data_IF_737856056993
#
_entry.id   IF_737856056993
#
_cell.length_a   1.000
_cell.length_b   1.000
_cell.length_c   1.000
_cell.angle_alpha   90.00
_cell.angle_beta   90.00
_cell.angle_gamma   90.00
#
_symmetry.space_group_name_H-M   'P 1'
#
loop_
_entity.id
_entity.type
_entity.pdbx_description
1 polymer ?
#
# COMPACT_ATOMS: atom_id res chain seq x y z
N UNK A 1 -4.78 -6.21 17.54
CA UNK A 1 -5.51 -4.52 17.39
C UNK A 1 -5.00 -4.48 15.74
N UNK A 2 -6.31 -4.24 14.98
CA UNK A 2 -6.72 -3.71 13.43
C UNK A 2 -5.47 -2.16 13.46
N UNK A 3 -4.74 -1.94 12.65
CA UNK A 3 -4.61 -0.69 12.55
C UNK A 3 -5.92 0.21 12.21
N UNK A 4 -6.00 1.49 12.52
CA UNK A 4 -6.55 2.20 12.21
C UNK A 4 -7.09 2.26 10.60
N UNK A 5 -8.49 2.36 10.03
CA UNK A 5 -8.27 1.93 8.63
C UNK A 5 -7.83 2.93 7.70
N UNK A 6 -7.58 4.38 8.18
CA UNK A 6 -7.01 5.34 7.24
C UNK A 6 -5.18 5.09 7.58
N UNK A 7 -5.01 4.44 8.63
CA UNK A 7 -3.69 3.88 8.69
C UNK A 7 -3.24 3.05 7.60
N UNK A 8 -4.07 2.06 7.21
CA UNK A 8 -4.21 0.88 5.86
C UNK A 8 -4.07 1.38 5.23
N UNK A 9 -5.11 2.57 4.46
CA UNK A 9 -5.44 3.24 3.55
C UNK A 9 -4.14 3.72 2.79
N UNK A 10 -3.13 4.54 4.29
CA UNK A 10 -2.23 5.18 4.12
C UNK A 10 -1.15 4.46 3.92
N UNK A 11 -0.63 3.46 4.36
CA UNK A 11 -0.05 1.87 3.89
C UNK A 11 0.30 2.09 2.29
N UNK A 12 -0.96 1.60 2.09
CA UNK A 12 -1.90 1.09 0.79
C UNK A 12 -1.15 1.75 -0.19
N UNK A 13 -1.48 3.25 -0.07
CA UNK A 13 -1.58 4.64 -0.93
C UNK A 13 0.65 4.22 -1.03
N UNK A 14 1.02 4.33 -0.06
CA UNK A 14 2.53 4.74 -0.36
C UNK A 14 3.20 3.46 -0.75
N UNK A 15 2.85 2.72 -0.30
CA UNK A 15 3.31 0.99 -0.91
C UNK A 15 3.33 1.06 -2.17
N UNK A 16 2.15 1.59 -3.02
CA UNK A 16 1.99 1.68 -4.63
C UNK A 16 2.82 2.18 -4.92
N UNK A 17 2.80 3.96 -4.23
CA UNK A 17 3.46 4.94 -4.80
C UNK A 17 5.00 4.62 -4.43
N UNK A 18 5.31 3.53 -3.71
CA UNK A 18 7.27 3.55 -3.63
C UNK A 18 6.96 2.19 -5.05
N UNK A 19 6.47 1.28 -5.32
CA UNK A 19 6.59 0.81 -6.55
C UNK A 19 6.49 1.01 -7.60
N UNK A 20 5.70 1.83 -7.71
CA UNK A 20 6.26 2.87 -9.26
C UNK A 20 7.05 4.19 -9.51
N UNK A 21 7.75 4.31 -7.89
CA UNK A 21 8.53 4.71 -8.12
C UNK A 21 10.05 4.39 -8.27
N UNK A 22 10.46 3.04 -7.27
CA UNK A 22 11.20 2.86 -7.39
C UNK A 22 11.45 1.65 -9.06
N UNK A 23 10.36 1.14 -9.19
CA UNK A 23 10.53 0.15 -10.28
C UNK A 23 11.65 -1.04 -10.03
N UNK A 24 11.43 -1.98 -8.47
CA UNK A 24 12.24 -3.00 -8.47
C UNK A 24 12.48 -3.71 -9.34
N UNK A 25 13.32 -4.46 -9.27
CA UNK A 25 13.18 -5.74 -10.36
C UNK A 25 12.79 -7.28 -9.56
N UNK A 26 12.56 -7.09 -8.17
CA UNK A 26 11.90 -7.35 -7.09
C UNK A 26 11.21 -6.88 -6.64
N UNK A 27 9.77 -7.01 -7.03
CA UNK A 27 9.21 -6.09 -6.20
C UNK A 27 8.62 -6.26 -4.37
N UNK A 28 8.03 -7.39 -4.04
CA UNK A 28 8.03 -7.87 -3.04
C UNK A 28 9.09 -7.72 -2.18
N UNK A 29 10.42 -8.39 -2.33
CA UNK A 29 11.70 -7.98 -1.34
C UNK A 29 12.01 -6.02 -1.62
N UNK A 30 11.50 -5.65 -1.97
CA UNK A 30 11.76 -4.24 -1.90
C UNK A 30 10.46 -3.81 -1.46
N UNK A 31 9.34 -4.14 -1.31
CA UNK A 31 8.11 -3.78 -0.29
C UNK A 31 8.47 -4.28 0.85
N UNK A 32 9.30 -5.71 1.42
CA UNK A 32 9.35 -5.84 2.65
C UNK A 32 10.76 -4.64 3.26
N UNK A 33 11.64 -4.68 2.53
CA UNK A 33 12.48 -3.84 3.17
C UNK A 33 12.09 -2.45 3.52
N UNK A 34 11.42 -1.44 2.36
CA UNK A 34 10.44 -0.45 2.57
C UNK A 34 9.56 -0.05 4.16
N UNK A 35 8.81 -1.77 3.99
CA UNK A 35 7.73 -2.07 5.08
C UNK A 35 8.57 -1.72 6.64
N UNK A 36 9.77 -2.76 6.70
CA UNK A 36 10.81 -2.64 8.00
C UNK A 36 11.71 -1.48 7.82
N UNK A 37 11.38 -0.83 7.28
CA UNK A 37 11.72 0.83 7.11
C UNK A 37 11.61 1.94 7.36
N UNK A 38 10.09 1.62 7.35
CA UNK A 38 8.97 2.57 7.80
C UNK A 38 7.66 2.54 8.98
N UNK A 39 8.49 3.35 9.67
CA UNK A 39 7.33 2.86 11.36
C UNK A 39 6.23 2.97 11.42
N UNK A 40 5.11 3.65 10.60
CA UNK A 40 3.81 3.74 10.64
C UNK A 40 3.23 2.42 9.38
N UNK A 41 3.95 1.80 8.54
CA UNK A 41 3.57 0.90 8.05
C UNK A 41 3.77 -0.58 8.45
N UNK A 42 5.07 -0.78 9.65
CA UNK A 42 5.28 -1.46 10.73
C UNK A 42 4.05 -2.11 11.66
N UNK A 43 3.10 -0.46 11.67
CA UNK A 43 1.44 -1.13 12.13
C UNK A 43 0.34 -2.18 11.44
N UNK A 44 0.86 -2.24 9.90
CA UNK A 44 -0.09 -2.70 8.90
C UNK A 44 0.95 -4.33 9.02
N UNK A 45 -0.10 -5.43 8.70
CA UNK A 45 0.51 -6.68 7.86
C UNK A 45 0.78 -6.35 6.58
N UNK A 46 2.39 -6.79 6.28
CA UNK A 46 3.02 -7.00 5.33
C UNK A 46 2.30 -7.38 4.34
N UNK A 47 1.97 -8.62 4.49
CA UNK A 47 1.40 -9.91 3.69
C UNK A 47 -0.18 -9.65 3.04
N UNK A 48 -0.98 -8.84 3.96
CA UNK A 48 -2.09 -8.12 3.50
C UNK A 48 -2.34 -6.97 2.53
N UNK A 49 -0.83 -6.51 2.58
CA UNK A 49 -0.78 -5.23 1.89
C UNK A 49 -0.14 -5.39 0.27
N UNK A 50 1.36 -6.56 0.22
CA UNK A 50 1.05 -7.84 -0.49
C UNK A 50 -0.19 -7.97 -1.65
N UNK A 51 -0.47 -8.56 -0.57
CA UNK A 51 -1.88 -9.28 -1.17
C UNK A 51 -2.65 -8.92 -2.41
N UNK A 52 -3.28 -7.12 -1.82
CA UNK A 52 -3.57 -6.31 -2.60
C UNK A 52 -3.14 -5.88 -3.21
N UNK A 53 -1.76 -5.42 -3.50
CA UNK A 53 -0.95 -4.55 -4.41
C UNK A 53 -1.44 -5.12 -5.67
N UNK A 54 -1.09 -6.48 -5.02
CA UNK A 54 -0.55 -7.46 -6.84
C UNK A 54 -2.02 -7.72 -7.33
N UNK A 55 -3.90 -7.04 -7.09
CA UNK A 55 -4.73 -6.52 -7.55
C UNK A 55 -5.08 -5.58 -8.22
N UNK A 56 -3.87 -4.85 -8.03
CA UNK A 56 -3.93 -3.28 -8.37
C UNK A 56 -4.37 -2.68 -9.84
N UNK A 57 -5.28 -2.25 -10.34
CA UNK A 57 -5.18 -2.13 -11.72
C UNK A 57 -3.95 -0.82 -12.17
N UNK A 58 -3.41 -1.37 -13.08
CA UNK A 58 -2.79 0.03 -14.13
C UNK A 58 -3.62 0.79 -14.13
N UNK A 59 -2.46 2.14 -14.29
CA UNK A 59 -3.23 3.65 -13.63
C UNK A 59 -3.03 4.16 -12.80
N UNK A 60 -3.88 5.35 -12.92
CA UNK A 60 -4.02 5.82 -11.64
C UNK A 60 -4.97 5.34 -10.85
N UNK A 61 -4.75 4.79 -9.91
CA UNK A 61 -5.56 4.37 -8.63
C UNK A 61 -5.05 4.83 -7.28
N UNK A 62 -6.33 4.57 -6.18
CA UNK A 62 -5.74 4.76 -5.06
C UNK A 62 -6.33 3.38 -4.13
N UNK A 63 -6.24 3.25 -2.83
CA UNK A 63 -6.88 2.67 -1.50
C UNK A 63 -7.72 3.03 -0.90
N UNK A 64 -8.92 2.36 -0.53
CA UNK A 64 -9.55 3.88 0.74
C UNK A 64 -10.47 2.37 0.91
N UNK A 65 -10.70 2.47 2.48
CA UNK A 65 -11.82 1.98 2.66
C UNK A 65 -11.45 0.68 4.13
N UNK A 66 -10.49 1.32 4.16
CA UNK A 66 -9.06 0.13 5.70
C UNK A 66 -8.45 -1.02 5.00
N UNK A 67 -8.57 -2.35 6.01
CA UNK A 67 -8.24 -3.88 5.23
C UNK A 67 -9.34 -3.86 4.41
N UNK A 68 -10.50 -4.01 4.80
CA UNK A 68 -11.73 -4.72 4.05
C UNK A 68 -11.96 -3.07 2.70
N UNK A 69 -11.25 -2.42 2.18
CA UNK A 69 -10.93 -1.42 1.35
C UNK A 69 -11.41 -2.22 -0.15
N UNK A 70 -11.40 -0.85 -1.32
CA UNK A 70 -10.79 -1.16 -2.37
C UNK A 70 -10.02 -0.63 -3.28
N UNK A 71 -9.59 -0.78 -4.52
CA UNK A 71 -8.71 -0.03 -5.16
C UNK A 71 -10.01 1.02 -5.93
N UNK A 72 -9.92 2.74 -5.90
CA UNK A 72 -10.79 3.28 -6.69
C UNK A 72 -10.14 4.05 -7.47
N UNK A 73 -10.85 4.67 -8.63
CA UNK A 73 -9.87 5.43 -10.20
C UNK A 73 -9.84 6.58 -9.79
N UNK A 74 -8.72 7.48 -10.00
CA UNK A 74 -8.07 8.69 -9.61
C UNK A 74 -6.81 8.89 -8.80
N UNK A 75 -7.23 9.71 -8.00
CA UNK A 75 -6.01 10.25 -7.12
C UNK A 75 -6.79 10.33 -5.54
N UNK A 76 -6.15 9.54 -5.03
CA UNK A 76 -6.23 9.90 -3.20
C UNK A 76 -6.27 11.61 -2.86
N UNK A 77 -7.67 11.91 -2.26
CA UNK A 77 -8.05 13.37 -2.10
C UNK A 77 -7.14 13.61 -0.72
N UNK A 78 -6.50 12.94 -0.29
CA UNK A 78 -5.45 13.33 0.68
C UNK A 78 -4.17 12.02 1.03
N UNK A 79 -3.07 13.20 0.98
CA UNK A 79 -1.91 11.98 1.47
C UNK A 79 -1.33 11.00 2.75
#
# INVERSE_FOLDING_TARGET
MSAPDALFDLAMNRAAAFLRSARPVEPGAALAEWHARTRFARRVPLEEVMLRLQHKPQGEWYWTGGPAGKWQPGKAKFP
#
